data_IF_565844670999
#
_entry.id   IF_565844670999
#
_cell.length_a   1.000
_cell.length_b   1.000
_cell.length_c   1.000
_cell.angle_alpha   90.00
_cell.angle_beta   90.00
_cell.angle_gamma   90.00
#
_symmetry.space_group_name_H-M   'P 1'
#
loop_
_entity.id
_entity.type
_entity.pdbx_description
1 polymer ?
#
# COMPACT_ATOMS: atom_id res chain seq x y z
N UNK A 1 -16.00 5.01 -21.83
CA UNK A 1 -15.66 3.31 -21.43
C UNK A 1 -15.30 3.49 -19.45
N UNK A 2 -16.15 4.55 -19.20
CA UNK A 2 -15.90 4.66 -17.32
C UNK A 2 -16.22 3.87 -16.79
N UNK A 3 -16.52 2.62 -16.61
CA UNK A 3 -17.01 1.36 -16.32
C UNK A 3 -15.72 -0.13 -16.55
N UNK A 4 -15.24 0.39 -17.71
CA UNK A 4 -14.32 -0.82 -17.50
C UNK A 4 -12.63 -0.24 -16.94
N UNK A 5 -12.66 1.27 -16.96
CA UNK A 5 -11.94 1.77 -16.28
C UNK A 5 -11.80 1.70 -14.73
N UNK A 6 -13.04 2.08 -14.50
CA UNK A 6 -13.31 1.77 -12.74
C UNK A 6 -12.95 0.60 -12.32
N UNK A 7 -13.39 -0.88 -13.44
CA UNK A 7 -12.93 -1.76 -12.54
C UNK A 7 -11.56 -2.39 -12.80
N UNK A 8 -11.25 -1.96 -13.86
CA UNK A 8 -9.50 -2.20 -14.18
C UNK A 8 -8.49 -1.53 -13.16
N UNK A 9 -8.86 -0.69 -13.11
CA UNK A 9 -8.31 0.50 -11.92
C UNK A 9 -8.46 -0.57 -10.91
N UNK A 10 -9.51 -0.62 -10.53
CA UNK A 10 -9.55 -0.86 -8.97
C UNK A 10 -9.22 -2.33 -8.48
N UNK A 11 -9.33 -3.19 -9.44
CA UNK A 11 -8.32 -4.78 -9.94
C UNK A 11 -6.65 -4.44 -9.56
N UNK A 12 -6.56 -3.71 -10.56
CA UNK A 12 -4.61 -2.89 -10.13
C UNK A 12 -4.24 -2.52 -8.93
N UNK A 13 -5.12 -1.74 -8.52
CA UNK A 13 -4.86 -1.13 -7.30
C UNK A 13 -5.29 -2.38 -5.87
N UNK A 14 -5.84 -2.97 -6.41
CA UNK A 14 -6.03 -4.20 -4.75
C UNK A 14 -4.96 -4.85 -5.59
N UNK A 15 -4.33 -5.40 -6.05
CA UNK A 15 -3.67 -6.30 -6.68
C UNK A 15 -1.93 -5.83 -6.05
N UNK A 16 -1.70 -4.52 -6.51
CA UNK A 16 -0.61 -3.22 -5.82
C UNK A 16 -0.72 -3.67 -3.93
N UNK A 17 -2.14 -3.46 -3.25
CA UNK A 17 -2.26 -3.26 -2.07
C UNK A 17 -1.59 -4.29 -2.07
N UNK A 18 -2.23 -5.83 -1.89
CA UNK A 18 -1.50 -7.16 -1.69
C UNK A 18 -0.16 -7.62 -1.83
N UNK A 19 0.33 -6.57 -2.48
CA UNK A 19 2.11 -6.77 -2.85
C UNK A 19 2.64 -5.94 -2.19
N UNK A 20 2.22 -4.94 -1.69
CA UNK A 20 3.09 -3.95 -0.78
C UNK A 20 2.73 -4.36 0.60
N UNK A 21 1.38 -4.83 1.27
CA UNK A 21 1.62 -5.48 2.25
C UNK A 21 2.15 -7.13 2.66
N UNK A 22 2.12 -7.32 1.39
CA UNK A 22 3.14 -8.71 1.10
C UNK A 22 4.97 -8.79 1.54
N UNK A 23 5.38 -6.97 1.01
CA UNK A 23 6.75 -6.29 1.45
C UNK A 23 6.42 -5.65 2.74
N UNK A 24 5.84 -5.05 3.12
CA UNK A 24 5.62 -4.21 4.19
C UNK A 24 5.59 -5.55 5.63
N UNK A 25 4.54 -6.30 5.23
CA UNK A 25 4.89 -7.75 6.89
C UNK A 25 6.05 -8.13 6.80
N UNK A 26 6.97 -8.14 5.72
CA UNK A 26 8.31 -8.82 5.39
C UNK A 26 9.28 -7.99 6.37
N UNK A 27 9.42 -6.57 6.40
CA UNK A 27 9.58 -5.45 6.76
C UNK A 27 9.91 -5.45 8.29
N UNK A 28 8.49 -5.77 8.60
CA UNK A 28 8.11 -5.13 9.68
C UNK A 28 8.55 -6.42 10.87
N UNK A 29 8.29 -7.91 10.33
CA UNK A 29 8.61 -9.15 10.68
C UNK A 29 7.51 -9.72 11.25
N UNK A 30 6.12 -8.89 10.92
CA UNK A 30 4.63 -9.58 11.47
C UNK A 30 5.08 -11.27 11.66
N UNK A 31 3.94 -10.93 12.73
CA UNK A 31 3.84 -12.70 13.07
C UNK A 31 2.97 -13.31 12.24
N UNK A 32 3.49 -14.64 11.77
CA UNK A 32 3.28 -15.36 10.48
C UNK A 32 2.32 -16.02 11.10
N UNK A 33 1.80 -16.94 12.64
CA UNK A 33 0.75 -17.59 13.00
C UNK A 33 -0.48 -16.77 12.90
N UNK A 34 -0.46 -15.29 12.26
CA UNK A 34 -1.82 -14.73 12.60
C UNK A 34 -2.57 -15.30 10.68
N UNK A 35 -4.10 -15.75 10.62
CA UNK A 35 -4.56 -16.02 9.95
C UNK A 35 -4.13 -14.98 8.33
N UNK A 36 -4.65 -13.79 8.70
CA UNK A 36 -4.42 -12.65 8.27
C UNK A 36 -3.17 -13.12 6.78
N UNK A 37 -1.92 -12.83 7.75
CA UNK A 37 -0.48 -13.15 7.28
C UNK A 37 -0.54 -14.05 6.53
N UNK A 38 -0.89 -15.66 7.08
CA UNK A 38 -0.96 -16.40 6.19
C UNK A 38 -1.77 -16.15 4.61
N UNK A 39 -2.78 -15.71 4.72
CA UNK A 39 -3.80 -15.19 4.16
C UNK A 39 -3.07 -14.55 2.63
N UNK A 40 -2.63 -13.39 3.35
CA UNK A 40 -2.01 -12.57 2.45
C UNK A 40 -0.80 -13.57 1.81
N UNK A 41 0.03 -14.20 2.57
CA UNK A 41 1.32 -14.83 1.79
C UNK A 41 0.81 -15.58 0.78
N UNK A 42 -0.40 -16.74 0.84
CA UNK A 42 -0.60 -17.37 0.26
C UNK A 42 -1.24 -17.05 -0.84
N UNK A 43 -2.40 -16.00 -1.22
CA UNK A 43 -2.20 -15.49 -2.42
C UNK A 43 -1.35 -15.23 -3.56
N UNK A 44 -0.10 -14.58 -2.68
CA UNK A 44 1.06 -14.33 -3.63
C UNK A 44 1.95 -15.09 -3.87
N UNK A 45 1.88 -16.23 -3.07
CA UNK A 45 3.17 -17.15 -3.47
C UNK A 45 2.91 -18.17 -4.88
N UNK A 46 1.52 -18.40 -5.13
CA UNK A 46 1.84 -19.18 -6.57
C UNK A 46 2.38 -18.01 -7.60
N UNK A 47 2.41 -16.95 -7.61
CA UNK A 47 3.02 -16.06 -8.56
C UNK A 47 4.56 -16.04 -8.08
N UNK A 48 5.12 -15.36 -6.68
CA UNK A 48 5.98 -15.08 -6.04
C UNK A 48 6.99 -16.39 -6.52
N UNK A 49 6.57 -17.34 -6.07
CA UNK A 49 6.96 -18.97 -6.16
C UNK A 49 8.16 -19.29 -7.20
N UNK A 50 7.70 -19.24 -8.80
CA UNK A 50 8.07 -18.99 -10.07
C UNK A 50 9.11 -17.92 -10.15
N UNK A 51 8.44 -17.27 -10.03
CA UNK A 51 9.64 -15.95 -10.15
C UNK A 51 10.90 -15.97 -9.20
N UNK A 52 11.16 -16.28 -8.13
CA UNK A 52 11.89 -16.66 -7.29
C UNK A 52 12.97 -17.57 -7.48
N UNK A 53 12.57 -18.36 -8.42
CA UNK A 53 13.47 -19.32 -9.25
C UNK A 53 14.36 -18.79 -10.27
N UNK A 54 14.08 -17.51 -10.93
CA UNK A 54 14.77 -16.74 -11.73
C UNK A 54 15.67 -15.95 -10.96
N UNK A 55 14.63 -15.34 -10.15
CA UNK A 55 15.22 -13.99 -9.67
C UNK A 55 15.16 -14.16 -8.12
N UNK A 56 16.56 -14.99 -7.73
CA UNK A 56 17.01 -15.16 -6.24
C UNK A 56 16.28 -13.64 -5.14
N UNK A 57 16.34 -13.85 -4.16
CA UNK A 57 16.42 -13.16 -2.80
C UNK A 57 17.50 -12.69 -2.60
N UNK A 58 17.75 -11.31 -2.46
CA UNK A 58 19.19 -10.97 -2.02
C UNK A 58 19.06 -10.77 -0.51
N UNK A 59 19.81 -11.26 0.38
CA UNK A 59 19.95 -11.28 1.52
C UNK A 59 17.97 -11.09 2.19
N UNK A 60 17.49 -10.27 2.72
CA UNK A 60 16.56 -9.93 3.48
C UNK A 60 15.24 -9.37 2.66
N UNK A 61 15.70 -9.00 1.32
CA UNK A 61 14.51 -8.56 0.72
C UNK A 61 14.31 -9.35 -0.68
N UNK A 62 12.85 -9.28 -0.55
CA UNK A 62 12.51 -10.07 -1.62
C UNK A 62 12.33 -9.22 -2.81
N UNK A 63 13.60 -9.90 -3.55
CA UNK A 63 13.67 -8.62 -4.99
C UNK A 63 13.13 -9.53 -6.22
N UNK A 64 12.27 -10.28 -5.80
CA UNK A 64 11.28 -11.33 -6.60
C UNK A 64 9.53 -10.26 -6.67
N UNK A 65 9.74 -10.09 -5.42
CA UNK A 65 8.20 -9.20 -4.61
C UNK A 65 8.37 -7.70 -5.07
N UNK A 66 9.48 -7.26 -5.28
CA UNK A 66 9.74 -6.08 -5.59
C UNK A 66 9.70 -5.32 -7.19
N UNK A 67 9.87 -6.36 -8.13
CA UNK A 67 9.70 -6.46 -9.34
C UNK A 67 8.32 -6.73 -9.64
N UNK A 68 7.94 -7.77 -9.11
CA UNK A 68 6.63 -8.02 -9.56
C UNK A 68 5.76 -6.40 -9.13
N UNK A 69 5.58 -6.14 -8.14
CA UNK A 69 5.10 -4.55 -7.77
C UNK A 69 5.67 -3.65 -8.84
N UNK A 70 6.67 -3.39 -9.10
CA UNK A 70 6.91 -2.39 -10.10
C UNK A 70 6.06 -2.98 -11.67
N UNK A 71 6.34 -3.85 -11.99
CA UNK A 71 5.96 -4.75 -12.89
C UNK A 71 4.11 -4.44 -12.92
N UNK A 72 3.36 -4.88 -11.98
CA UNK A 72 2.06 -4.23 -11.89
C UNK A 72 1.28 -2.87 -11.54
N UNK A 73 2.96 -1.74 -11.17
CA UNK A 73 2.86 -0.64 -11.44
C UNK A 73 2.44 0.16 -12.51
N UNK A 74 2.83 -0.63 -13.68
CA UNK A 74 3.88 -0.15 -14.98
C UNK A 74 2.68 -0.05 -15.74
N UNK A 75 1.90 -1.80 -15.55
CA UNK A 75 0.62 -2.03 -16.32
C UNK A 75 -0.82 -1.02 -15.66
N UNK A 76 -0.80 -0.76 -14.55
CA UNK A 76 -1.81 0.29 -13.64
C UNK A 76 -1.35 1.70 -14.28
N UNK A 77 0.02 2.37 -14.93
CA UNK A 77 -0.38 3.29 -15.72
C UNK A 77 -0.73 3.11 -16.92
N UNK A 78 -0.33 2.19 -17.36
CA UNK A 78 -0.60 1.74 -19.06
C UNK A 78 -2.07 1.74 -19.31
N UNK A 79 -2.85 1.03 -17.97
CA UNK A 79 -4.34 1.26 -18.31
C UNK A 79 -4.72 2.75 -17.57
N UNK A 80 -4.23 2.98 -17.08
CA UNK A 80 -4.97 4.18 -16.46
C UNK A 80 -4.89 5.53 -17.60
N UNK A 81 -3.75 5.47 -18.17
CA UNK A 81 -3.74 6.85 -19.09
C UNK A 81 -4.47 6.58 -20.54
N UNK A 82 -4.18 5.00 -20.78
CA UNK A 82 -4.59 4.37 -22.24
C UNK A 82 -6.74 4.55 -22.38
N UNK A 83 -6.95 4.76 -21.02
CA UNK A 83 -8.67 5.02 -21.00
C UNK A 83 -8.92 6.61 -20.40
N UNK A 84 -7.73 7.59 -19.76
CA UNK A 84 -8.72 8.67 -19.16
C UNK A 84 -7.93 9.75 -20.32
N UNK A 85 -6.45 9.80 -20.83
CA UNK A 85 -6.35 10.74 -21.96
C UNK A 85 -6.22 10.62 -23.29
N UNK A 86 -6.64 11.34 -24.14
CA UNK A 86 -6.68 11.03 -25.73
C UNK A 86 -5.36 11.11 -26.41
N UNK A 87 -4.73 10.51 -27.26
CA UNK A 87 -4.08 10.47 -28.36
C UNK A 87 -2.65 9.76 -27.75
N UNK A 88 -2.62 9.09 -26.37
CA UNK A 88 -1.65 8.71 -26.07
C UNK A 88 -1.01 7.28 -26.17
N UNK A 89 0.62 7.58 -26.44
CA UNK A 89 1.39 6.50 -26.79
C UNK A 89 1.25 5.64 -26.39
N UNK A 90 1.12 3.99 -26.50
CA UNK A 90 0.61 2.50 -25.52
C UNK A 90 1.99 2.78 -24.33
N UNK A 91 3.10 2.90 -25.19
CA UNK A 91 4.17 3.22 -24.36
C UNK A 91 5.23 4.27 -24.12
N UNK A 92 5.62 4.71 -23.33
CA UNK A 92 6.54 5.96 -23.34
C UNK A 92 7.45 5.52 -22.11
N UNK A 93 8.74 5.95 -22.06
CA UNK A 93 9.73 5.97 -21.00
C UNK A 93 9.52 6.47 -19.79
N UNK A 94 8.74 7.58 -19.59
CA UNK A 94 8.00 8.60 -18.63
C UNK A 94 6.95 7.42 -18.08
N UNK A 95 6.36 6.37 -18.07
CA UNK A 95 5.32 5.72 -17.26
C UNK A 95 6.23 4.67 -16.57
N UNK A 96 7.78 4.42 -16.53
CA UNK A 96 8.55 4.35 -15.45
C UNK A 96 8.47 4.53 -14.48
N UNK A 97 8.74 5.64 -14.93
CA UNK A 97 9.06 7.24 -13.17
C UNK A 97 7.25 7.12 -12.80
N UNK A 98 6.29 7.39 -13.42
CA UNK A 98 5.13 7.50 -12.85
C UNK A 98 4.60 5.97 -12.51
N UNK A 99 4.86 5.23 -12.50
CA UNK A 99 4.92 3.41 -11.82
C UNK A 99 5.06 4.08 -10.44
N UNK A 100 6.40 4.51 -10.02
CA UNK A 100 7.17 4.72 -8.58
C UNK A 100 5.76 5.65 -8.05
N UNK A 101 4.88 7.17 -8.63
CA UNK A 101 4.30 7.61 -8.14
C UNK A 101 3.27 6.61 -8.13
N UNK A 102 3.22 5.76 -8.49
CA UNK A 102 1.63 4.73 -8.58
C UNK A 102 1.81 4.21 -6.82
N UNK A 103 2.80 3.05 -7.07
CA UNK A 103 2.97 2.75 -5.68
C UNK A 103 3.22 3.41 -4.60
N UNK A 104 4.02 4.73 -4.80
CA UNK A 104 4.25 5.58 -3.25
C UNK A 104 2.36 6.05 -3.15
N UNK A 105 1.58 6.50 -3.70
CA UNK A 105 0.32 6.92 -3.62
C UNK A 105 -0.73 5.74 -3.19
N UNK A 106 -0.27 4.38 -3.77
CA UNK A 106 -1.10 2.87 -3.43
C UNK A 106 -0.62 2.94 -1.99
N UNK A 107 0.68 2.75 -1.56
CA UNK A 107 1.28 2.42 -0.11
C UNK A 107 0.85 3.54 0.85
N UNK A 108 0.05 5.04 0.75
CA UNK A 108 0.03 5.69 1.39
C UNK A 108 -1.43 5.42 1.49
N UNK A 109 -2.13 5.37 0.20
CA UNK A 109 -3.54 5.39 0.68
C UNK A 109 -4.01 3.91 1.69
N UNK A 110 -3.18 2.56 1.03
CA UNK A 110 -3.09 1.20 1.37
C UNK A 110 -2.91 1.69 2.92
N UNK A 111 -2.01 2.67 3.41
CA UNK A 111 -1.57 2.80 4.78
C UNK A 111 -2.49 3.72 5.34
N UNK A 112 -3.49 4.76 5.21
CA UNK A 112 -4.55 5.03 5.66
C UNK A 112 -5.82 4.34 5.71
N UNK A 113 -6.36 3.35 5.13
CA UNK A 113 -7.44 1.78 5.34
C UNK A 113 -6.61 1.53 6.27
N UNK A 114 -5.21 0.78 6.50
CA UNK A 114 -5.32 -0.06 7.47
C UNK A 114 -5.20 1.19 8.73
N UNK A 115 -4.43 2.24 9.09
CA UNK A 115 -4.87 3.22 9.92
C UNK A 115 -6.40 3.46 10.35
N UNK A 116 -7.15 3.53 9.50
CA UNK A 116 -9.08 3.91 9.50
C UNK A 116 -9.47 2.49 9.97
N UNK A 117 -9.10 0.84 9.66
CA UNK A 117 -9.52 0.14 10.12
C UNK A 117 -8.78 -0.39 11.92
N UNK A 118 -7.82 0.21 12.40
CA UNK A 118 -7.22 0.11 13.35
C UNK A 118 -8.26 0.92 14.10
N UNK A 119 -8.60 1.65 14.10
CA UNK A 119 -9.35 3.18 14.79
C UNK A 119 -11.17 2.37 14.59
N UNK A 120 -11.44 2.07 13.87
CA UNK A 120 -12.58 1.56 14.35
C UNK A 120 -12.57 -0.18 14.94
N UNK A 121 -11.87 -0.59 14.64
CA UNK A 121 -11.57 -2.07 15.81
C UNK A 121 -11.31 -2.24 16.96
N UNK A 122 -10.59 -0.81 17.15
CA UNK A 122 -10.65 0.09 18.57
C UNK A 122 -11.39 -0.26 19.61
N UNK A 123 -12.80 0.24 18.88
CA UNK A 123 -14.04 0.34 19.86
C UNK A 123 -14.56 -0.91 19.57
N UNK A 124 -14.81 -1.52 18.36
CA UNK A 124 -15.41 -2.97 18.44
C UNK A 124 -14.71 -3.73 19.71
N UNK A 125 -13.26 -4.33 19.12
CA UNK A 125 -12.84 -5.92 19.44
C UNK A 125 -12.17 -5.36 20.96
N UNK A 126 -11.75 -4.02 21.09
CA UNK A 126 -10.77 -3.85 22.48
C UNK A 126 -9.58 -4.39 22.38
N UNK A 127 -8.93 -4.61 21.38
CA UNK A 127 -7.29 -5.17 20.80
C UNK A 127 -7.34 -6.80 21.46
N UNK A 128 -8.39 -7.28 21.27
CA UNK A 128 -8.69 -8.38 21.47
C UNK A 128 -8.24 -9.53 20.48
N UNK A 129 -8.99 -9.16 19.37
CA UNK A 129 -8.59 -9.83 17.83
C UNK A 129 -7.28 -10.00 17.16
N UNK A 130 -7.19 -11.09 16.46
CA UNK A 130 -5.65 -11.45 15.57
C UNK A 130 -5.68 -9.94 14.41
N UNK A 131 -6.88 -9.36 13.80
CA UNK A 131 -6.73 -8.71 13.33
C UNK A 131 -5.63 -6.87 14.00
N UNK A 132 -6.15 -6.89 15.39
CA UNK A 132 -5.88 -6.37 16.21
C UNK A 132 -4.67 -5.94 15.95
N UNK A 133 -3.89 -7.17 16.19
CA UNK A 133 -3.19 -7.62 16.77
C UNK A 133 -2.00 -7.26 15.27
N UNK A 134 -2.01 -7.69 14.23
CA UNK A 134 -1.55 -7.36 12.95
C UNK A 134 -1.77 -6.25 12.54
N UNK A 135 -2.80 -5.06 12.77
CA UNK A 135 -2.77 -3.76 11.94
C UNK A 135 -1.89 -3.14 13.12
N UNK A 136 -2.01 -3.11 14.37
CA UNK A 136 -1.18 -2.75 15.75
C UNK A 136 0.43 -3.14 15.14
N UNK A 137 0.86 -3.95 14.65
CA UNK A 137 2.67 -4.27 14.11
C UNK A 137 2.47 -3.22 13.09
N UNK A 138 1.79 -3.62 11.88
CA UNK A 138 1.78 -2.97 10.32
C UNK A 138 2.12 -1.30 10.94
N UNK A 139 1.28 -0.83 11.70
CA UNK A 139 0.86 1.05 12.03
C UNK A 139 2.17 1.42 12.95
N UNK A 140 2.21 0.78 13.93
CA UNK A 140 3.32 1.19 15.24
C UNK A 140 4.75 1.34 14.63
N UNK A 141 5.10 1.09 13.69
CA UNK A 141 6.37 2.10 12.96
C UNK A 141 6.22 3.54 12.74
N UNK A 142 5.03 3.73 12.08
CA UNK A 142 4.76 5.07 12.11
C UNK A 142 3.86 5.75 12.63
N UNK A 143 3.47 5.01 14.21
CA UNK A 143 2.64 5.87 15.40
C UNK A 143 3.42 6.17 16.31
N UNK A 144 4.43 5.14 16.22
CA UNK A 144 5.26 5.38 17.41
C UNK A 144 5.96 6.11 17.61
N UNK A 145 6.91 6.94 16.57
CA UNK A 145 7.48 8.23 16.52
C UNK A 145 6.58 9.43 17.38
N UNK A 146 5.59 9.24 16.93
CA UNK A 146 4.47 10.62 16.96
C UNK A 146 4.33 10.31 18.79
N UNK A 147 4.01 9.46 19.13
CA UNK A 147 3.71 9.02 20.44
C UNK A 147 4.66 9.56 21.50
N UNK A 148 5.95 9.22 21.03
CA UNK A 148 7.10 9.69 21.62
C UNK A 148 6.80 11.54 21.88
N UNK A 149 6.65 11.86 21.06
CA UNK A 149 6.70 13.52 21.19
C UNK A 149 5.13 14.07 21.69
N UNK A 150 3.38 13.01 21.81
CA UNK A 150 2.71 13.48 22.08
C UNK A 150 1.96 11.96 22.67
N UNK A 151 2.54 12.36 24.15
CA UNK A 151 1.48 10.95 24.50
C UNK A 151 0.21 10.49 24.52
N UNK A 152 -0.38 9.65 24.55
CA UNK A 152 -1.89 9.63 24.53
C UNK A 152 -2.87 10.32 25.66
N UNK A 153 -3.52 11.11 24.92
CA UNK A 153 -4.58 11.99 26.22
C UNK A 153 -5.50 11.10 26.50
N UNK A 154 -5.76 10.11 27.23
CA UNK A 154 -7.11 9.19 27.72
C UNK A 154 -6.89 7.97 26.58
N UNK A 155 -8.22 8.08 26.76
CA UNK A 155 -8.82 7.04 26.06
C UNK A 155 -8.39 7.48 24.21
N UNK A 156 -8.66 8.36 23.93
CA UNK A 156 -7.86 8.89 22.38
C UNK A 156 -6.74 8.81 21.68
N UNK A 157 -6.14 7.96 21.01
CA UNK A 157 -4.66 8.20 20.99
C UNK A 157 -4.63 9.16 19.83
N UNK A 158 -4.00 10.92 20.08
CA UNK A 158 -4.40 11.81 19.37
C UNK A 158 -3.17 11.73 18.45
N UNK A 159 -2.05 10.87 18.98
CA UNK A 159 -1.29 10.46 17.83
C UNK A 159 -1.55 10.09 16.57
N UNK A 160 -2.45 9.55 16.80
CA UNK A 160 -2.96 8.11 15.08
C UNK A 160 -4.00 9.73 14.54
N UNK A 161 -4.51 10.70 15.09
CA UNK A 161 -4.88 11.28 14.18
C UNK A 161 -3.70 12.38 13.55
N UNK A 162 -2.88 12.96 14.65
CA UNK A 162 -1.90 13.56 13.94
C UNK A 162 -1.29 13.26 12.66
N UNK A 163 -1.05 11.82 12.61
CA UNK A 163 -0.38 10.13 11.60
C UNK A 163 -1.10 10.42 10.47
N UNK A 164 -2.73 10.76 10.57
CA UNK A 164 -3.89 10.88 9.41
C UNK A 164 -3.38 12.48 8.60
N UNK A 165 -3.48 13.46 9.12
CA UNK A 165 -3.43 14.55 9.19
C UNK A 165 -1.85 14.93 8.24
N UNK A 166 -0.83 14.14 8.89
CA UNK A 166 0.60 14.11 7.86
C UNK A 166 0.31 13.15 6.91
N UNK A 167 -0.54 12.40 6.83
CA UNK A 167 -0.69 11.62 5.19
C UNK A 167 -1.52 12.01 4.57
N UNK A 168 -2.64 13.08 4.97
CA UNK A 168 -3.38 14.01 4.21
C UNK A 168 -2.75 14.82 3.68
N UNK A 169 -1.93 15.56 4.36
CA UNK A 169 -0.97 16.66 3.66
C UNK A 169 0.07 16.29 3.01
N UNK A 170 0.16 15.22 2.99
CA UNK A 170 1.53 14.76 2.58
C UNK A 170 0.60 13.91 0.44
N UNK A 171 -0.57 13.66 0.74
CA UNK A 171 -1.22 13.19 -0.34
C UNK A 171 -1.51 14.56 -1.32
N UNK A 172 -1.65 15.58 -0.43
CA UNK A 172 -2.09 16.94 -0.93
C UNK A 172 -0.88 17.61 -1.50
N UNK A 173 0.64 17.49 -1.10
CA UNK A 173 1.77 18.02 -1.22
C UNK A 173 1.78 16.86 -2.76
N UNK A 174 1.68 15.57 -2.79
CA UNK A 174 1.95 15.22 -4.08
C UNK A 174 1.31 15.39 -4.94
N UNK A 175 -0.02 15.51 -5.03
CA UNK A 175 -0.46 16.15 -6.40
C UNK A 175 -0.24 17.79 -6.96
N UNK A 176 0.78 18.50 -5.61
CA UNK A 176 1.16 19.54 -6.29
C UNK A 176 2.37 19.50 -7.22
N UNK A 177 3.36 18.32 -6.71
CA UNK A 177 4.01 18.36 -7.25
C UNK A 177 3.81 17.42 -9.00
N UNK A 178 3.20 16.17 -8.61
CA UNK A 178 2.61 15.47 -9.84
C UNK A 178 1.75 15.79 -10.57
N UNK A 179 1.02 16.85 -10.06
CA UNK A 179 -0.11 17.83 -10.90
C UNK A 179 -1.14 16.23 -11.19
N UNK A 180 -1.85 16.40 -12.10
CA UNK A 180 -3.60 15.78 -13.13
C UNK A 180 -3.00 13.90 -12.56
N UNK A 181 -1.88 13.55 -13.37
CA UNK A 181 -1.44 12.08 -12.66
C UNK A 181 -1.51 11.77 -11.36
N UNK A 182 -1.48 12.06 -10.55
CA UNK A 182 -1.76 11.72 -8.99
C UNK A 182 -3.10 11.47 -8.84
N UNK A 183 -3.82 12.33 -9.24
CA UNK A 183 -5.65 11.81 -8.95
C UNK A 183 -5.92 10.71 -9.48
N UNK A 184 -5.79 9.98 -10.68
CA UNK A 184 -5.74 9.50 -11.66
C UNK A 184 -5.12 7.96 -11.33
N UNK A 185 -3.99 8.18 -10.48
CA UNK A 185 -3.81 6.73 -9.70
C UNK A 185 -4.50 6.52 -8.54
#
# INVERSE_FOLDING_TARGET
>A
MTSILFLGKTVLTFCLYVLILRLWMQRVRVNFYNPFTQFIVKITQPIIGPLRKVIPSIGRIDTATWILLYLFAVIKIIFVLYFNLTNTPIFSIEYLLYAVAAIVHDAGNLLFWLLLFRAILSWVSRGQSGADELLAQLTEPFIAPIRRIVPPLGIIDISFMIFVFILMFLNMLAFDIVGYLWILL
#
